data_IF_049557275065
#
_entry.id   IF_049557275065
#
_cell.length_a   1.000
_cell.length_b   1.000
_cell.length_c   1.000
_cell.angle_alpha   90.00
_cell.angle_beta   90.00
_cell.angle_gamma   90.00
#
_symmetry.space_group_name_H-M   'P 1'
#
loop_
_entity.id
_entity.type
_entity.pdbx_description
1 polymer ?
#
# COMPACT_ATOMS: atom_id res chain seq x y z
N UNK A 1 2.52 -25.96 17.95
CA UNK A 1 1.07 -25.29 18.01
C UNK A 1 1.84 -24.49 19.84
N UNK A 2 2.14 -23.35 19.69
CA UNK A 2 2.36 -22.07 20.61
C UNK A 2 1.03 -21.30 20.80
N UNK A 3 0.28 -21.62 21.42
CA UNK A 3 -0.14 -20.38 22.17
C UNK A 3 0.21 -19.30 22.10
N UNK A 4 0.19 -18.49 22.42
CA UNK A 4 0.27 -16.62 22.47
C UNK A 4 -0.73 -16.11 23.44
N UNK A 5 -0.07 -16.23 24.44
CA UNK A 5 -0.92 -15.70 25.76
C UNK A 5 -0.43 -14.18 25.65
N UNK A 6 -1.81 -13.20 24.76
CA UNK A 6 -1.20 -11.64 25.02
C UNK A 6 -1.89 -11.58 27.02
N UNK A 7 -0.61 -11.45 27.60
CA UNK A 7 -0.83 -11.05 28.60
C UNK A 7 -0.27 -9.31 29.09
N UNK A 8 -1.60 -9.14 29.55
CA UNK A 8 -2.15 -7.88 30.25
C UNK A 8 -0.85 -6.45 30.02
N UNK A 9 -1.34 -5.66 29.59
CA UNK A 9 -0.78 -4.41 29.09
C UNK A 9 -1.47 -3.73 30.65
N UNK A 10 -0.13 -4.09 31.25
CA UNK A 10 -0.53 -3.04 32.57
C UNK A 10 0.86 -1.81 32.81
N UNK A 11 1.01 -0.55 32.04
CA UNK A 11 1.79 0.27 32.06
C UNK A 11 2.04 0.38 33.68
N UNK A 12 2.83 -0.07 34.62
CA UNK A 12 3.39 0.29 36.13
C UNK A 12 3.47 1.68 35.87
N UNK A 13 3.38 2.92 36.65
CA UNK A 13 4.31 4.35 36.40
C UNK A 13 5.05 4.27 37.51
N UNK A 14 6.39 4.20 37.29
CA UNK A 14 7.66 3.86 38.78
C UNK A 14 8.88 3.78 37.68
N UNK A 15 8.90 4.99 37.16
CA UNK A 15 10.68 6.14 36.56
C UNK A 15 11.52 5.48 35.12
N UNK A 16 10.13 5.43 34.17
CA UNK A 16 10.34 5.70 33.08
C UNK A 16 10.18 7.36 32.78
N UNK A 17 10.83 8.18 32.86
CA UNK A 17 10.98 9.40 31.53
C UNK A 17 10.42 9.11 30.66
N UNK A 18 9.46 10.05 29.86
CA UNK A 18 8.69 10.07 28.88
C UNK A 18 9.47 9.94 27.74
N UNK A 19 9.47 9.27 27.00
CA UNK A 19 10.15 9.18 25.21
C UNK A 19 11.01 10.36 24.78
N UNK A 20 10.32 11.70 25.12
CA UNK A 20 10.61 12.84 24.73
C UNK A 20 11.29 12.96 25.66
N UNK A 21 11.75 12.74 26.86
CA UNK A 21 12.95 13.14 27.98
C UNK A 21 14.31 12.32 27.63
N UNK A 22 13.80 11.10 27.24
CA UNK A 22 14.87 10.57 26.46
C UNK A 22 15.71 10.88 25.58
N UNK A 23 14.53 11.67 24.72
CA UNK A 23 15.28 11.93 22.94
C UNK A 23 15.79 13.85 23.28
N UNK A 24 16.12 14.11 24.23
CA UNK A 24 15.70 15.21 24.85
C UNK A 24 17.73 15.56 25.25
N UNK A 25 18.22 14.24 26.08
CA UNK A 25 19.09 14.40 26.38
C UNK A 25 20.22 12.80 26.68
N UNK A 26 20.67 12.58 25.19
CA UNK A 26 20.94 11.30 25.14
C UNK A 26 22.40 11.34 25.23
N UNK A 27 22.92 11.88 26.18
CA UNK A 27 24.53 11.98 26.64
C UNK A 27 24.15 11.51 27.95
N UNK A 28 23.36 11.29 28.71
CA UNK A 28 23.18 11.05 30.13
C UNK A 28 23.18 9.44 29.93
N UNK A 29 23.05 8.82 29.22
CA UNK A 29 22.77 7.09 29.24
C UNK A 29 23.80 6.49 28.81
N UNK A 30 24.88 6.00 29.96
CA UNK A 30 25.87 4.73 29.43
C UNK A 30 25.21 3.99 29.01
N UNK A 31 26.12 3.23 27.95
CA UNK A 31 25.86 2.50 27.06
C UNK A 31 26.37 0.79 27.46
N UNK A 32 24.40 0.28 27.80
CA UNK A 32 25.04 -1.22 28.88
C UNK A 32 25.53 -1.61 27.90
N UNK A 33 26.54 -3.08 28.04
CA UNK A 33 27.10 -4.25 27.39
C UNK A 33 25.73 -4.88 27.24
N UNK A 34 25.99 -5.35 26.04
CA UNK A 34 24.78 -6.32 25.58
C UNK A 34 25.67 -7.48 25.77
N UNK A 35 24.74 -8.36 26.33
CA UNK A 35 25.74 -10.16 27.01
C UNK A 35 25.09 -10.77 25.73
N UNK A 36 26.24 -11.71 25.40
CA UNK A 36 25.66 -12.61 24.13
C UNK A 36 26.62 -13.96 24.23
N UNK A 37 26.51 -15.18 23.57
CA UNK A 37 27.14 -16.29 23.83
C UNK A 37 28.49 -15.72 23.00
N UNK A 38 28.56 -14.86 22.03
CA UNK A 38 29.82 -14.13 21.16
C UNK A 38 30.22 -12.80 21.50
N UNK A 39 29.77 -12.30 22.80
CA UNK A 39 29.96 -10.96 23.31
C UNK A 39 30.93 -10.25 23.22
N UNK A 40 32.28 -10.82 22.78
CA UNK A 40 33.59 -10.03 22.61
C UNK A 40 33.58 -9.55 20.62
N UNK A 41 33.51 -10.62 20.10
CA UNK A 41 33.40 -9.63 18.85
C UNK A 41 31.97 -9.12 18.47
N UNK A 42 30.81 -9.43 18.75
CA UNK A 42 29.86 -8.68 18.82
C UNK A 42 29.63 -7.16 19.31
N UNK A 43 30.58 -6.98 20.38
CA UNK A 43 30.77 -5.82 21.29
C UNK A 43 31.56 -4.92 20.55
N UNK A 44 32.92 -5.60 19.83
CA UNK A 44 34.36 -4.78 19.45
C UNK A 44 33.60 -4.38 18.18
N UNK A 45 32.43 -5.10 17.13
CA UNK A 45 31.41 -4.46 16.24
C UNK A 45 30.99 -3.52 16.41
N UNK A 46 29.96 -3.61 17.72
CA UNK A 46 29.31 -2.29 18.32
C UNK A 46 30.02 -1.23 18.61
N UNK A 47 30.90 -1.20 18.88
CA UNK A 47 31.97 -0.41 19.32
C UNK A 47 32.23 0.86 17.75
N UNK A 48 32.62 -0.27 17.21
CA UNK A 48 32.82 0.16 15.68
C UNK A 48 31.32 1.43 15.07
N UNK A 49 30.26 1.10 15.44
CA UNK A 49 29.08 1.61 14.65
C UNK A 49 28.97 3.23 15.13
N UNK A 50 28.23 3.68 14.21
CA UNK A 50 28.38 4.99 13.97
C UNK A 50 27.15 5.32 15.42
N UNK A 51 27.22 6.67 15.74
CA UNK A 51 26.34 6.98 17.40
C UNK A 51 24.97 6.98 17.28
N UNK A 52 24.49 7.22 16.25
CA UNK A 52 22.94 7.11 15.91
C UNK A 52 22.49 5.62 15.85
N UNK A 53 22.90 4.85 15.17
CA UNK A 53 22.98 3.51 15.45
C UNK A 53 23.22 2.47 16.68
N UNK A 54 24.46 2.88 17.13
CA UNK A 54 23.99 2.39 18.96
C UNK A 54 23.29 3.19 19.10
N UNK A 55 22.85 4.36 19.63
CA UNK A 55 21.53 4.92 19.87
C UNK A 55 20.40 4.10 19.28
N UNK A 56 20.31 4.03 18.01
CA UNK A 56 19.08 2.90 17.53
C UNK A 56 19.02 1.41 18.74
N UNK A 57 20.01 0.76 18.53
CA UNK A 57 20.61 -0.82 19.18
C UNK A 57 19.79 -0.48 20.72
N UNK A 58 20.39 0.76 21.43
CA UNK A 58 19.97 1.05 22.41
C UNK A 58 18.28 0.99 22.99
N UNK A 59 18.03 1.66 22.19
CA UNK A 59 16.47 1.92 22.52
C UNK A 59 15.47 0.75 21.93
N UNK A 60 16.15 -0.01 20.93
CA UNK A 60 15.37 -1.73 20.94
C UNK A 60 15.89 -2.37 21.95
N UNK A 61 16.85 -2.19 22.64
CA UNK A 61 16.82 -3.50 23.72
C UNK A 61 16.34 -2.51 24.80
N UNK A 62 16.23 -1.38 25.18
CA UNK A 62 16.09 -0.75 26.46
C UNK A 62 14.13 -0.54 26.49
N UNK A 63 13.96 -0.52 25.25
CA UNK A 63 12.44 -0.51 24.83
C UNK A 63 11.87 -1.61 24.28
N UNK A 64 11.72 -2.78 24.45
CA UNK A 64 11.39 -3.98 23.80
C UNK A 64 10.04 -4.20 23.22
N UNK A 65 9.17 -3.52 23.92
CA UNK A 65 7.90 -3.97 24.14
C UNK A 65 7.04 -2.81 23.20
N UNK A 66 7.97 -1.17 23.45
CA UNK A 66 7.60 -0.35 22.24
C UNK A 66 7.78 -1.30 21.10
N UNK A 67 8.97 -1.05 20.59
CA UNK A 67 9.45 -1.88 19.10
C UNK A 67 8.56 -2.62 18.95
N UNK A 68 8.14 -3.89 19.31
CA UNK A 68 7.26 -4.78 19.52
C UNK A 68 5.56 -4.39 19.25
N UNK A 69 5.20 -3.53 20.03
CA UNK A 69 4.12 -3.15 19.89
C UNK A 69 3.77 -2.39 18.37
N UNK A 70 5.14 -1.50 18.02
CA UNK A 70 4.92 -0.39 16.82
C UNK A 70 4.83 -1.58 15.97
N UNK A 71 5.79 -2.49 15.64
CA UNK A 71 6.17 -3.59 14.30
C UNK A 71 4.84 -4.61 14.53
N UNK A 72 4.22 -4.97 15.56
CA UNK A 72 3.11 -6.14 15.11
C UNK A 72 1.82 -5.57 15.45
N UNK A 73 1.18 -4.29 15.89
CA UNK A 73 0.20 -3.96 16.40
C UNK A 73 -0.93 -3.31 14.73
N UNK A 74 -2.26 -3.62 14.56
CA UNK A 74 -2.61 -3.05 13.58
C UNK A 74 -2.66 -1.71 13.65
N UNK A 75 -2.89 -0.99 12.19
CA UNK A 75 -2.53 0.47 12.36
C UNK A 75 -3.78 1.27 13.03
N UNK A 76 -4.67 0.88 12.95
CA UNK A 76 -6.34 0.98 13.56
C UNK A 76 -6.03 0.87 15.03
N UNK A 77 -5.45 0.09 16.00
CA UNK A 77 -5.60 -0.19 16.68
C UNK A 77 -4.49 0.67 17.85
N UNK A 78 -3.29 1.49 16.68
CA UNK A 78 -2.54 2.20 18.04
C UNK A 78 -3.55 3.47 18.51
N UNK A 79 -2.81 3.90 19.99
CA UNK A 79 -3.69 5.34 20.01
C UNK A 79 -2.96 6.32 19.64
N UNK A 80 -3.84 7.35 19.54
CA UNK A 80 -3.45 8.26 19.44
C UNK A 80 -1.96 9.46 20.13
N UNK A 81 -2.48 9.20 21.54
CA UNK A 81 -1.42 9.47 22.42
C UNK A 81 0.44 9.08 22.08
N UNK A 82 0.31 7.55 21.79
CA UNK A 82 1.38 6.58 21.52
C UNK A 82 1.76 6.81 20.18
N UNK A 83 0.82 7.33 19.14
CA UNK A 83 1.42 6.95 17.95
C UNK A 83 2.35 8.02 17.22
N UNK A 84 2.82 8.58 17.86
CA UNK A 84 4.50 9.56 17.77
C UNK A 84 5.60 8.46 18.48
N UNK A 85 4.81 7.50 19.38
CA UNK A 85 6.51 7.09 20.32
C UNK A 85 6.32 5.90 18.82
N UNK A 86 5.51 5.55 18.46
CA UNK A 86 5.06 4.03 17.51
C UNK A 86 5.99 4.84 15.57
N UNK A 87 5.85 6.14 15.65
CA UNK A 87 6.52 6.19 14.30
C UNK A 87 7.88 6.48 14.90
N UNK A 88 8.52 7.11 15.83
CA UNK A 88 9.86 7.34 16.16
C UNK A 88 10.80 5.93 16.27
N UNK A 89 9.89 5.04 16.91
CA UNK A 89 10.27 3.27 17.24
C UNK A 89 10.99 2.60 15.80
N UNK A 90 9.30 2.64 15.17
CA UNK A 90 9.34 2.40 13.73
C UNK A 90 10.60 2.73 13.02
N UNK A 91 11.44 4.14 12.59
CA UNK A 91 12.33 4.88 12.25
C UNK A 91 13.48 4.71 12.99
N UNK A 92 13.81 4.04 14.24
CA UNK A 92 14.74 3.73 14.29
C UNK A 92 15.32 2.22 14.02
N UNK A 93 14.01 1.34 14.08
CA UNK A 93 13.93 0.08 13.68
C UNK A 93 14.29 0.13 12.21
N UNK A 94 14.24 0.75 11.31
CA UNK A 94 14.12 0.83 9.78
C UNK A 94 15.69 1.61 9.98
N UNK A 95 16.61 2.31 10.42
CA UNK A 95 17.73 2.21 10.65
C UNK A 95 18.37 0.79 10.87
N UNK A 96 18.53 0.52 12.06
CA UNK A 96 18.72 -1.02 12.74
C UNK A 96 19.03 -1.86 11.17
N UNK A 97 17.60 -2.02 10.80
CA UNK A 97 17.88 -2.82 9.52
C UNK A 97 18.59 -2.41 8.01
N UNK A 98 18.31 -1.43 8.36
CA UNK A 98 19.38 -1.18 6.78
C UNK A 98 20.82 -0.20 7.23
N UNK A 99 21.12 0.02 8.41
CA UNK A 99 22.43 0.34 8.49
C UNK A 99 23.62 -0.89 9.50
N UNK A 100 22.57 -2.05 9.84
CA UNK A 100 23.49 -2.33 10.85
C UNK A 100 24.20 -3.82 10.18
N UNK A 101 25.48 -4.20 10.44
CA UNK A 101 25.78 -5.42 9.58
C UNK A 101 25.32 -6.69 9.63
N UNK A 102 25.33 -7.90 9.04
CA UNK A 102 24.61 -8.95 9.30
C UNK A 102 24.45 -9.79 10.62
N UNK A 103 25.94 -9.39 11.03
CA UNK A 103 26.75 -10.16 11.89
C UNK A 103 25.66 -9.69 14.28
N UNK A 104 25.29 -8.55 13.59
CA UNK A 104 24.58 -7.98 14.69
C UNK A 104 22.85 -8.24 14.05
N UNK A 105 22.75 -7.67 13.45
CA UNK A 105 20.86 -7.97 13.09
C UNK A 105 20.77 -9.84 13.76
N UNK A 106 22.05 -10.65 12.93
CA UNK A 106 21.43 -12.55 13.90
C UNK A 106 21.58 -12.17 15.12
N UNK A 107 22.93 -11.11 16.45
CA UNK A 107 22.96 -11.72 17.80
C UNK A 107 22.05 -10.77 17.91
N UNK A 108 21.01 -10.07 17.63
CA UNK A 108 19.89 -9.28 17.89
C UNK A 108 19.03 -9.90 18.03
N UNK A 109 18.89 -11.02 17.07
CA UNK A 109 17.42 -12.18 16.82
C UNK A 109 16.87 -11.28 15.72
N UNK A 110 17.37 -11.09 15.02
CA UNK A 110 15.94 -9.83 13.92
C UNK A 110 16.55 -11.12 12.70
N UNK A 111 17.06 -11.63 12.38
CA UNK A 111 17.25 -12.54 11.67
C UNK A 111 17.54 -13.98 12.29
N UNK A 112 16.65 -14.94 11.83
CA UNK A 112 17.02 -16.77 12.52
C UNK A 112 17.85 -17.38 11.54
N UNK A 113 18.92 -18.36 12.23
CA UNK A 113 19.88 -18.70 11.85
C UNK A 113 18.97 -19.82 10.43
N UNK A 114 19.99 -19.49 9.49
CA UNK A 114 19.85 -20.26 8.05
C UNK A 114 18.64 -19.02 7.32
N UNK A 115 17.99 -18.18 8.33
CA UNK A 115 17.31 -17.73 6.82
C UNK A 115 18.56 -16.59 5.97
N UNK A 116 17.64 -15.92 5.14
CA UNK A 116 18.57 -15.60 4.13
C UNK A 116 18.14 -13.89 5.14
N UNK A 117 19.62 -13.28 5.23
CA UNK A 117 19.35 -11.81 5.81
C UNK A 117 18.78 -10.94 4.79
N UNK A 118 19.18 -11.11 3.44
CA UNK A 118 18.70 -10.32 2.29
C UNK A 118 17.22 -10.47 2.39
N UNK A 119 16.58 -11.41 2.64
CA UNK A 119 14.94 -10.92 2.12
C UNK A 119 14.61 -11.50 3.76
N UNK A 120 14.89 -11.63 4.55
CA UNK A 120 14.27 -10.81 5.86
C UNK A 120 14.65 -9.74 6.12
N UNK A 121 15.78 -8.78 5.57
CA UNK A 121 15.83 -7.25 5.54
C UNK A 121 14.48 -6.78 4.96
N UNK A 122 14.14 -7.43 4.11
CA UNK A 122 13.80 -6.75 2.74
C UNK A 122 12.20 -6.69 3.71
N UNK A 123 11.67 -8.10 3.99
CA UNK A 123 10.37 -8.33 4.62
C UNK A 123 10.26 -7.24 5.90
N UNK A 124 10.97 -7.48 6.75
CA UNK A 124 11.02 -6.27 7.72
C UNK A 124 11.28 -5.01 7.68
N UNK A 125 12.14 -4.16 6.31
CA UNK A 125 11.74 -3.18 6.02
C UNK A 125 10.22 -2.46 5.19
N UNK A 126 9.82 -3.24 4.26
CA UNK A 126 8.76 -3.42 3.74
C UNK A 126 7.42 -2.94 5.39
N UNK A 127 7.58 -4.31 5.92
CA UNK A 127 6.38 -4.20 6.95
C UNK A 127 6.37 -2.30 7.68
N UNK A 128 7.94 -2.56 8.44
CA UNK A 128 8.25 -1.26 9.52
C UNK A 128 7.47 0.38 8.60
N UNK A 129 8.23 0.35 7.27
CA UNK A 129 7.77 1.12 5.99
C UNK A 129 6.57 1.66 6.05
N UNK A 130 5.98 0.45 5.63
CA UNK A 130 4.05 0.49 5.49
C UNK A 130 3.60 0.74 6.58
N UNK A 131 3.54 0.60 8.12
CA UNK A 131 2.96 0.77 9.30
C UNK A 131 3.87 2.67 9.40
N UNK A 132 5.06 2.63 9.35
CA UNK A 132 5.18 4.58 9.65
C UNK A 132 4.59 5.31 8.93
N UNK A 133 4.04 4.87 7.22
CA UNK A 133 3.61 5.63 6.08
C UNK A 133 2.15 5.77 6.55
N UNK A 134 1.47 4.46 7.16
CA UNK A 134 -0.39 4.37 7.72
C UNK A 134 -0.13 5.37 8.69
N UNK A 135 1.06 5.31 10.15
CA UNK A 135 0.87 6.33 10.90
C UNK A 135 0.87 7.59 10.82
N UNK A 136 1.59 7.91 9.93
CA UNK A 136 2.06 9.48 9.51
C UNK A 136 0.55 9.72 8.42
N UNK A 137 -0.12 8.96 7.43
CA UNK A 137 -1.26 9.47 6.96
C UNK A 137 -2.03 9.65 7.61
N UNK A 138 -2.67 9.14 8.73
CA UNK A 138 -3.15 8.89 9.99
C UNK A 138 -3.31 10.36 10.95
N UNK A 139 -1.89 10.91 11.26
CA UNK A 139 -1.59 11.45 11.76
C UNK A 139 -1.67 12.92 10.92
N UNK A 140 -1.81 12.97 9.80
CA UNK A 140 -1.87 14.46 8.48
C UNK A 140 -0.27 14.70 8.19
N UNK A 141 0.58 13.98 8.12
CA UNK A 141 1.59 14.08 8.24
C UNK A 141 1.56 13.58 6.79
N UNK A 142 1.36 13.58 5.63
CA UNK A 142 1.47 12.86 4.67
C UNK A 142 3.07 13.23 4.08
N UNK A 143 3.45 14.55 4.20
CA UNK A 143 4.88 15.18 3.35
C UNK A 143 5.68 14.15 4.11
N UNK A 144 5.53 14.08 5.55
CA UNK A 144 6.98 13.10 6.05
C UNK A 144 6.60 11.48 5.70
N UNK A 145 5.42 10.66 5.26
CA UNK A 145 5.27 9.55 4.87
C UNK A 145 5.86 9.03 3.29
N UNK A 146 5.89 10.50 2.58
CA UNK A 146 6.73 10.38 1.61
C UNK A 146 8.23 9.39 1.35
N UNK A 147 9.41 9.77 2.12
CA UNK A 147 10.59 8.87 1.56
C UNK A 147 10.21 7.09 1.87
N UNK A 148 9.47 7.14 3.32
CA UNK A 148 9.01 5.64 3.30
C UNK A 148 8.08 5.05 2.30
N UNK A 149 7.06 5.81 1.61
CA UNK A 149 6.21 4.87 0.93
C UNK A 149 7.17 5.00 -0.60
N UNK A 150 7.92 5.53 -0.87
CA UNK A 150 8.77 5.43 -1.98
C UNK A 150 9.70 4.46 -1.61
N UNK A 151 10.65 4.25 -0.82
CA UNK A 151 11.73 3.67 -0.34
C UNK A 151 10.82 1.69 -0.73
N UNK A 152 9.67 1.79 -0.34
CA UNK A 152 8.62 0.81 -0.33
C UNK A 152 8.87 0.33 -1.93
N UNK A 153 8.18 1.45 -2.40
CA UNK A 153 7.59 0.75 -4.07
C UNK A 153 9.28 0.42 -4.61
N UNK A 154 10.28 1.21 -4.66
CA UNK A 154 11.38 1.11 -5.06
C UNK A 154 12.39 -0.72 -4.86
N UNK A 155 11.60 -1.18 -3.61
CA UNK A 155 11.83 -2.24 -2.60
C UNK A 155 11.01 -3.30 -3.96
N UNK A 156 10.03 -3.37 -3.93
CA UNK A 156 8.72 -4.44 -4.40
C UNK A 156 9.13 -4.11 -5.98
N UNK A 157 9.61 -3.11 -6.90
CA UNK A 157 10.03 -3.11 -8.00
C UNK A 157 11.12 -4.02 -8.24
N UNK A 158 12.10 -4.02 -7.30
CA UNK A 158 13.50 -4.66 -7.21
C UNK A 158 13.30 -6.37 -7.11
N UNK A 159 11.98 -6.34 -6.36
CA UNK A 159 11.80 -7.86 -6.26
C UNK A 159 11.11 -8.54 -7.37
N UNK A 160 10.46 -7.52 -8.57
CA UNK A 160 10.08 -8.07 -9.08
C UNK A 160 8.46 -9.17 -9.22
N UNK A 161 8.15 -9.01 -8.21
CA UNK A 161 6.67 -9.20 -7.31
C UNK A 161 5.94 -8.25 -8.08
N UNK A 162 4.90 -8.72 -8.59
CA UNK A 162 3.73 -7.52 -9.08
C UNK A 162 2.79 -6.91 -7.65
N UNK A 163 3.59 -7.28 -6.56
CA UNK A 163 2.52 -6.84 -5.43
C UNK A 163 2.55 -5.48 -4.83
N UNK A 164 3.22 -4.65 -5.86
CA UNK A 164 2.67 -2.99 -5.74
C UNK A 164 1.41 -2.93 -6.52
N UNK A 165 1.17 -3.62 -7.39
CA UNK A 165 0.01 -4.07 -7.91
C UNK A 165 -1.45 -4.56 -7.12
N UNK A 166 -1.28 -4.70 -5.88
CA UNK A 166 -2.01 -5.16 -4.68
C UNK A 166 -2.27 -3.72 -3.95
N UNK A 167 -1.61 -2.80 -3.90
CA UNK A 167 -2.00 -1.52 -2.81
C UNK A 167 -1.80 -0.57 -3.79
N UNK A 168 -3.31 -0.01 -3.79
CA UNK A 168 -3.04 1.81 -4.74
C UNK A 168 -2.56 2.56 -4.21
N UNK A 169 -2.34 2.41 -2.65
CA UNK A 169 -2.47 3.81 -1.51
C UNK A 169 -0.47 3.84 -2.39
N UNK A 170 -0.15 3.23 -2.35
CA UNK A 170 1.70 3.36 -2.52
C UNK A 170 1.72 4.42 -3.83
N UNK A 171 0.86 4.17 -4.60
CA UNK A 171 1.31 4.77 -6.16
C UNK A 171 0.59 6.36 -5.96
N UNK A 172 -0.33 6.55 -5.32
CA UNK A 172 -0.72 8.02 -4.63
C UNK A 172 0.32 8.88 -4.31
N UNK A 173 1.42 8.12 -2.78
CA UNK A 173 2.18 8.90 -1.93
C UNK A 173 3.48 9.53 -2.92
N UNK A 174 3.18 8.29 -3.97
CA UNK A 174 4.60 8.64 -4.91
C UNK A 174 4.71 9.76 -5.64
N UNK A 175 3.26 10.36 -6.19
CA UNK A 175 3.27 11.12 -7.24
C UNK A 175 3.15 12.80 -7.02
N UNK A 176 3.71 13.13 -6.16
CA UNK A 176 3.36 14.63 -5.77
C UNK A 176 4.75 15.71 -6.48
N UNK A 177 4.90 15.10 -7.80
CA UNK A 177 4.57 15.90 -8.99
C UNK A 177 3.69 15.85 -9.85
N UNK A 178 3.32 16.94 -10.07
CA UNK A 178 1.73 17.07 -10.91
C UNK A 178 1.16 15.97 -11.34
N UNK A 179 -0.31 17.12 -10.82
CA UNK A 179 -1.41 16.33 -10.82
C UNK A 179 -1.40 15.10 -12.20
N UNK A 180 -1.06 15.24 -13.10
CA UNK A 180 -0.99 14.90 -14.14
C UNK A 180 -0.17 13.41 -14.22
N UNK A 181 1.60 13.54 -13.13
CA UNK A 181 2.00 12.69 -12.75
C UNK A 181 1.17 11.58 -11.74
N UNK A 182 0.56 12.18 -11.11
CA UNK A 182 -0.22 11.72 -9.70
C UNK A 182 -1.68 10.65 -10.57
N UNK A 183 -2.14 11.21 -11.91
CA UNK A 183 -3.30 10.57 -12.52
C UNK A 183 -2.62 9.52 -13.40
N UNK A 184 -1.06 9.91 -13.98
CA UNK A 184 -0.34 8.49 -14.91
C UNK A 184 0.32 7.54 -13.85
N UNK A 185 0.58 7.55 -12.98
CA UNK A 185 1.29 6.95 -12.09
C UNK A 185 0.26 6.05 -10.98
N UNK A 186 -1.26 6.25 -11.00
CA UNK A 186 -2.40 5.75 -10.29
C UNK A 186 -2.84 5.00 -11.07
N UNK A 187 -3.33 5.39 -12.82
CA UNK A 187 -3.21 4.79 -13.76
C UNK A 187 -2.45 3.45 -14.34
N UNK A 188 -1.15 3.62 -13.68
CA UNK A 188 0.17 2.35 -14.32
C UNK A 188 -0.26 1.81 -13.08
N UNK A 189 -0.68 2.09 -11.83
CA UNK A 189 -0.51 1.08 -10.86
C UNK A 189 -1.96 0.21 -10.62
N UNK A 190 -3.13 0.64 -11.46
CA UNK A 190 -4.24 0.19 -11.83
C UNK A 190 -4.52 -0.34 -13.37
N UNK A 191 -3.40 -0.62 -13.85
CA UNK A 191 -3.34 -1.25 -15.25
C UNK A 191 -2.77 -2.87 -15.32
N UNK A 192 -2.23 -3.43 -14.01
CA UNK A 192 -2.29 -4.74 -13.14
C UNK A 192 -2.61 -5.03 -12.21
N UNK A 193 -3.86 -4.30 -11.61
CA UNK A 193 -3.68 -4.28 -10.12
C UNK A 193 -5.26 -5.36 -10.21
N UNK A 194 -5.89 -6.59 -9.57
CA UNK A 194 -7.15 -7.10 -9.29
C UNK A 194 -7.37 -6.82 -7.88
N UNK A 195 -7.35 -5.32 -7.58
CA UNK A 195 -7.61 -5.46 -6.07
C UNK A 195 -9.16 -5.13 -6.28
N UNK A 196 -9.41 -5.72 -4.79
CA UNK A 196 -11.04 -5.58 -4.30
C UNK A 196 -11.48 -3.97 -3.78
N UNK A 197 -12.67 -3.57 -3.60
CA UNK A 197 -13.19 -2.50 -2.92
C UNK A 197 -12.21 -1.45 -1.93
N UNK A 198 -12.18 -2.64 -0.75
CA UNK A 198 -11.52 -2.04 0.41
C UNK A 198 -10.18 -1.49 -0.12
N UNK A 199 -9.46 -1.35 -1.07
CA UNK A 199 -8.05 -0.75 -1.05
C UNK A 199 -8.26 0.22 -1.52
N UNK A 200 -9.91 0.50 -1.79
CA UNK A 200 -9.68 2.20 -2.09
C UNK A 200 -10.36 2.89 -1.19
N UNK A 201 -10.32 2.86 -0.07
CA UNK A 201 -11.13 3.64 1.08
C UNK A 201 -9.90 4.73 2.17
N UNK A 202 -8.85 3.60 2.06
CA UNK A 202 -7.70 4.60 2.96
C UNK A 202 -7.06 5.78 2.18
N UNK A 203 -6.97 5.40 0.37
CA UNK A 203 -7.03 6.40 0.06
C UNK A 203 -7.28 7.92 -0.11
N UNK A 204 -8.68 7.56 -0.02
CA UNK A 204 -9.44 8.88 0.10
C UNK A 204 -9.86 9.84 1.23
N UNK A 205 -8.22 9.69 2.44
CA UNK A 205 -8.59 10.36 3.31
C UNK A 205 -7.35 11.45 3.70
N UNK A 206 -6.83 12.13 2.69
CA UNK A 206 -5.72 13.17 2.52
C UNK A 206 -6.27 14.57 2.12
N UNK A 207 -6.96 15.47 2.41
CA UNK A 207 -8.08 16.44 1.97
C UNK A 207 -6.94 16.75 0.72
N UNK A 208 -6.02 17.03 0.56
CA UNK A 208 -5.23 17.77 -0.32
C UNK A 208 -5.44 17.54 -1.95
N UNK A 209 -5.39 16.49 -2.15
CA UNK A 209 -5.30 15.42 -3.35
C UNK A 209 -6.96 15.67 -4.30
N UNK A 210 -7.94 16.23 -3.08
CA UNK A 210 -9.30 15.95 -3.17
C UNK A 210 -9.77 16.02 -4.61
N UNK A 211 -10.30 16.90 -4.44
CA UNK A 211 -11.13 17.81 -5.78
C UNK A 211 -10.80 17.11 -7.35
N UNK A 212 -9.48 17.09 -7.66
CA UNK A 212 -9.39 16.60 -8.90
C UNK A 212 -9.71 14.98 -8.66
N UNK A 213 -9.26 13.76 -8.22
CA UNK A 213 -9.61 12.81 -8.08
C UNK A 213 -11.48 12.96 -7.61
N UNK A 214 -11.73 13.40 -6.92
CA UNK A 214 -12.93 13.66 -6.32
C UNK A 214 -14.18 13.87 -8.06
N UNK A 215 -14.12 14.68 -8.64
CA UNK A 215 -14.84 14.58 -10.37
C UNK A 215 -14.20 13.29 -11.23
N UNK A 216 -13.61 13.04 -11.18
CA UNK A 216 -12.73 12.02 -11.77
C UNK A 216 -13.45 9.95 -11.38
N UNK A 217 -13.07 9.87 -9.85
CA UNK A 217 -14.35 8.99 -9.04
C UNK A 217 -15.55 9.03 -9.76
N UNK A 218 -16.03 10.39 -9.61
CA UNK A 218 -17.73 10.04 -9.11
C UNK A 218 -18.13 9.58 -11.11
N UNK A 219 -17.20 10.38 -12.20
CA UNK A 219 -17.12 9.89 -13.25
C UNK A 219 -17.45 8.62 -13.75
N UNK A 220 -16.70 8.14 -12.74
CA UNK A 220 -16.19 6.49 -13.02
C UNK A 220 -16.96 6.07 -12.15
N UNK A 221 -17.32 5.57 -11.27
CA UNK A 221 -18.52 5.48 -10.79
C UNK A 221 -19.97 5.73 -11.49
N UNK A 222 -20.27 6.99 -12.02
CA UNK A 222 -21.43 6.65 -12.97
C UNK A 222 -21.25 5.85 -14.46
N UNK A 223 -19.81 5.66 -14.72
CA UNK A 223 -19.47 4.57 -15.94
C UNK A 223 -19.64 3.38 -15.34
N UNK A 224 -19.54 2.52 -14.12
CA UNK A 224 -19.00 1.72 -13.47
C UNK A 224 -20.14 0.98 -12.21
N UNK A 225 -21.25 1.28 -12.38
CA UNK A 225 -21.92 1.51 -11.01
C UNK A 225 -22.57 0.20 -10.23
N UNK A 226 -22.05 -1.30 -10.90
CA UNK A 226 -22.02 -1.79 -10.48
C UNK A 226 -20.76 -3.13 -10.34
N UNK A 227 -19.58 -2.37 -10.65
CA UNK A 227 -17.99 -2.62 -10.13
C UNK A 227 -18.01 -3.47 -8.87
N UNK A 228 -18.64 -3.26 -7.42
CA UNK A 228 -18.84 -3.14 -6.41
C UNK A 228 -20.15 -3.42 -6.04
N UNK A 229 -20.31 -4.08 -4.62
CA UNK A 229 -21.83 -4.84 -4.48
C UNK A 229 -22.20 -3.36 -3.60
N UNK A 230 -23.57 -3.35 -3.27
CA UNK A 230 -24.33 -2.53 -2.56
C UNK A 230 -23.57 -2.32 -1.47
N UNK A 231 -23.10 -3.40 -0.37
CA UNK A 231 -22.62 -2.94 0.84
C UNK A 231 -21.15 -2.59 1.31
N UNK A 232 -20.60 -2.99 -0.26
CA UNK A 232 -18.80 -2.46 -0.27
C UNK A 232 -19.25 -0.86 -0.79
N UNK A 233 -20.16 -0.56 -1.63
CA UNK A 233 -20.16 1.20 -1.98
C UNK A 233 -20.96 1.87 -1.02
N UNK A 234 -21.70 1.92 0.07
CA UNK A 234 -22.26 2.27 1.14
C UNK A 234 -21.15 2.07 2.24
N UNK A 235 -20.79 1.03 2.61
CA UNK A 235 -19.36 1.40 3.41
C UNK A 235 -18.18 2.49 2.74
N UNK A 236 -18.01 2.42 1.20
CA UNK A 236 -17.24 2.93 1.03
C UNK A 236 -17.20 4.30 0.38
N UNK A 237 -18.59 5.03 0.61
CA UNK A 237 -19.39 6.40 0.39
C UNK A 237 -20.30 6.98 1.38
N UNK A 238 -20.72 6.12 2.61
CA UNK A 238 -21.68 6.66 3.33
C UNK A 238 -20.97 7.77 4.49
N UNK A 239 -19.93 7.09 4.89
CA UNK A 239 -19.09 8.21 5.27
C UNK A 239 -18.65 9.31 4.82
N UNK A 240 -20.40 10.10 4.73
CA UNK A 240 -20.81 11.64 3.57
C UNK A 240 -19.62 12.52 2.76
N UNK A 241 -19.37 11.39 1.92
CA UNK A 241 -18.05 12.24 1.31
C UNK A 241 -18.78 13.24 -0.21
N UNK A 242 -17.80 13.93 -0.34
CA UNK A 242 -17.81 14.40 -1.37
C UNK A 242 -18.18 13.87 -2.73
N UNK A 243 -17.71 12.67 -3.01
CA UNK A 243 -18.21 11.58 -3.98
C UNK A 243 -19.16 11.30 -4.19
N UNK A 244 -20.11 11.23 -2.77
CA UNK A 244 -21.55 10.90 -2.84
C UNK A 244 -22.33 12.12 -2.73
N UNK A 245 -21.98 13.52 -2.88
CA UNK A 245 -22.37 14.12 -3.09
C UNK A 245 -22.83 14.37 -4.97
N UNK A 246 -21.23 14.34 -5.23
CA UNK A 246 -21.00 14.72 -6.59
C UNK A 246 -21.98 13.27 -7.82
N UNK A 247 -22.15 12.34 -7.04
CA UNK A 247 -23.01 11.01 -7.53
C UNK A 247 -24.20 11.18 -7.75
N UNK A 248 -25.37 12.55 -6.37
CA UNK A 248 -26.59 12.82 -6.47
C UNK A 248 -26.95 12.01 -5.26
N UNK A 249 -25.88 12.22 -4.40
CA UNK A 249 -26.45 11.59 -2.72
C UNK A 249 -26.41 10.28 -2.50
N UNK A 250 -27.34 9.91 -1.67
CA UNK A 250 -27.90 8.51 -1.58
C UNK A 250 -28.33 7.79 -2.33
N UNK A 251 -29.32 8.39 -2.75
CA UNK A 251 -30.15 8.06 -3.86
C UNK A 251 -29.48 7.30 -5.04
N UNK A 252 -28.50 8.06 -5.76
CA UNK A 252 -27.40 7.42 -6.35
C UNK A 252 -27.41 6.01 -6.34
N UNK A 253 -26.86 5.52 -4.80
CA UNK A 253 -26.90 4.07 -4.46
C UNK A 253 -28.19 3.58 -4.56
N UNK A 254 -29.15 3.81 -4.57
CA UNK A 254 -30.48 2.71 -4.43
C UNK A 254 -30.91 3.04 -5.83
N UNK A 255 -30.74 4.02 -6.99
CA UNK A 255 -31.29 4.08 -8.46
C UNK A 255 -30.05 3.61 -9.42
N UNK A 256 -29.10 3.38 -9.05
CA UNK A 256 -27.74 2.98 -9.95
C UNK A 256 -28.15 1.77 -10.57
N UNK A 257 -28.18 1.95 -11.92
CA UNK A 257 -28.61 0.80 -12.82
C UNK A 257 -27.82 0.72 -13.29
N UNK A 258 -27.37 -1.02 -13.94
CA UNK A 258 -26.52 -1.59 -14.56
C UNK A 258 -26.96 -1.53 -15.94
N UNK A 259 -26.22 -0.88 -16.43
CA UNK A 259 -26.52 -0.64 -18.71
C UNK A 259 -25.49 -2.06 -19.12
N UNK A 260 -26.23 -1.69 -20.40
CA UNK A 260 -25.80 -2.72 -21.39
C UNK A 260 -24.25 -2.08 -21.51
N UNK A 261 -23.72 -0.93 -21.78
CA UNK A 261 -22.78 -0.28 -22.26
C UNK A 261 -21.62 -0.82 -21.08
N UNK A 262 -22.33 -0.30 -19.68
CA UNK A 262 -21.34 -0.98 -18.54
C UNK A 262 -20.82 -2.34 -18.35
N UNK A 263 -21.73 -3.25 -18.36
CA UNK A 263 -21.30 -4.44 -19.07
C UNK A 263 -20.57 -4.93 -19.94
N UNK A 264 -20.85 -4.12 -21.17
CA UNK A 264 -19.76 -4.35 -22.22
C UNK A 264 -18.60 -3.67 -22.13
N UNK A 265 -18.40 -2.74 -20.82
CA UNK A 265 -16.89 -2.36 -20.61
C UNK A 265 -16.40 -3.41 -19.35
N UNK A 266 -17.13 -4.00 -18.72
CA UNK A 266 -16.59 -4.37 -17.30
C UNK A 266 -16.08 -6.14 -18.18
N UNK A 267 -16.71 -6.86 -19.66
CA UNK A 267 -16.92 -7.93 -20.43
C UNK A 267 -15.49 -7.72 -20.86
N UNK A 268 -14.43 -6.62 -21.41
CA UNK A 268 -13.71 -6.20 -22.45
C UNK A 268 -12.22 -6.66 -21.61
N UNK A 269 -11.35 -7.46 -21.73
CA UNK A 269 -10.41 -8.22 -21.56
C UNK A 269 -9.08 -7.74 -22.43
N UNK A 270 -8.09 -7.14 -22.35
CA UNK A 270 -7.12 -7.90 -23.24
C UNK A 270 -6.90 -9.39 -23.49
N UNK A 271 -7.01 -9.99 -24.58
CA UNK A 271 -6.89 -11.38 -24.96
C UNK A 271 -5.68 -12.06 -24.44
N UNK A 272 -4.28 -10.64 -24.84
CA UNK A 272 -2.96 -11.27 -24.37
C UNK A 272 -2.97 -11.20 -23.01
N UNK A 273 -2.91 -10.10 -22.41
CA UNK A 273 -2.86 -9.83 -20.88
C UNK A 273 -3.81 -10.07 -19.63
N UNK A 274 -4.83 -9.93 -19.98
CA UNK A 274 -5.82 -10.01 -19.37
C UNK A 274 -6.34 -8.76 -18.40
N UNK A 275 -5.87 -7.77 -18.81
CA UNK A 275 -6.15 -6.21 -18.58
C UNK A 275 -8.05 -5.62 -19.10
N UNK A 276 -8.18 -5.16 -18.17
CA UNK A 276 -9.40 -5.08 -18.51
C UNK A 276 -10.24 -3.46 -18.21
N UNK A 277 -11.16 -3.08 -19.21
CA UNK A 277 -11.42 -1.64 -18.75
C UNK A 277 -12.71 -1.76 -17.04
N UNK A 278 -12.55 -1.32 -16.50
CA UNK A 278 -12.01 0.61 -16.95
C UNK A 278 -10.71 0.79 -16.67
N UNK A 279 -9.51 0.11 -16.00
CA UNK A 279 -8.40 0.06 -15.70
C UNK A 279 -7.31 0.32 -16.27
N UNK A 280 -7.70 0.20 -17.98
CA UNK A 280 -7.21 0.75 -19.26
C UNK A 280 -8.63 1.18 -20.28
N UNK A 281 -8.31 2.23 -20.95
CA UNK A 281 -8.67 2.67 -21.73
C UNK A 281 -8.79 1.16 -22.88
N UNK A 282 -9.49 0.40 -22.69
CA UNK A 282 -9.12 -0.64 -23.70
C UNK A 282 -9.85 0.01 -25.29
N UNK A 283 -9.02 0.50 -26.12
CA UNK A 283 -9.26 0.49 -27.51
C UNK A 283 -9.92 -0.63 -28.06
N UNK A 284 -11.47 -0.10 -28.38
CA UNK A 284 -11.55 -1.20 -29.37
C UNK A 284 -10.94 -1.35 -30.29
N UNK A 285 -11.01 -2.65 -31.12
CA UNK A 285 -10.15 -2.50 -32.78
C UNK A 285 -10.48 -1.44 -33.57
N UNK A 286 -10.21 -0.17 -33.72
CA UNK A 286 -9.96 0.36 -34.85
C UNK A 286 -8.51 -0.94 -35.37
N UNK A 287 -7.60 -0.62 -35.04
CA UNK A 287 -6.85 -0.26 -33.85
C UNK A 287 -7.19 -0.51 -32.66
N UNK A 288 -5.76 -1.16 -31.46
CA UNK A 288 -5.97 -1.38 -30.16
C UNK A 288 -4.36 -0.35 -29.89
N UNK A 289 -4.51 0.31 -28.69
CA UNK A 289 -3.41 1.08 -28.32
C UNK A 289 -2.36 0.76 -27.12
N UNK A 290 -1.98 -0.68 -27.93
CA UNK A 290 -0.58 -1.58 -27.05
C UNK A 290 -0.41 -2.19 -27.85
N UNK A 291 0.54 -1.38 -28.51
CA UNK A 291 1.38 -1.91 -29.98
C UNK A 291 1.90 -3.52 -29.58
N UNK A 292 2.31 -3.40 -28.52
CA UNK A 292 2.98 -4.60 -27.92
C UNK A 292 1.75 -6.15 -28.19
N UNK A 293 1.36 -6.21 -27.19
CA UNK A 293 0.18 -6.83 -27.36
C UNK A 293 -1.08 -7.33 -28.27
N UNK A 294 -0.75 -5.92 -29.23
CA UNK A 294 -1.97 -5.98 -30.60
C UNK A 294 -0.78 -7.13 -31.36
N UNK A 295 0.51 -6.32 -31.69
CA UNK A 295 1.53 -7.15 -32.40
C UNK A 295 1.87 -8.76 -32.28
N UNK A 296 1.60 -8.88 -30.84
CA UNK A 296 1.97 -10.11 -30.43
C UNK A 296 1.15 -11.02 -30.80
N UNK A 297 -0.81 -10.54 -30.55
CA UNK A 297 -1.74 -11.58 -30.81
C UNK A 297 -2.55 -11.49 -32.07
N UNK A 298 -1.84 -10.64 -33.35
CA UNK A 298 -2.21 -10.00 -34.67
C UNK A 298 -2.70 -11.40 -35.66
N UNK A 299 -1.99 -12.71 -35.67
CA UNK A 299 -2.30 -13.38 -36.15
C UNK A 299 -3.22 -14.36 -35.52
N UNK A 300 -3.98 -14.44 -34.61
CA UNK A 300 -4.69 -15.08 -33.94
C UNK A 300 -5.95 -13.83 -34.16
N UNK A 301 -6.03 -12.62 -33.59
CA UNK A 301 -7.14 -11.48 -33.68
C UNK A 301 -7.79 -11.36 -34.75
N UNK A 302 -7.18 -11.37 -35.82
CA UNK A 302 -7.64 -10.87 -37.46
C UNK A 302 -8.52 -11.73 -37.65
N UNK A 303 -8.55 -13.58 -37.26
CA UNK A 303 -9.64 -14.17 -37.49
C UNK A 303 -11.08 -13.82 -36.71
N UNK A 304 -10.80 -14.10 -35.78
CA UNK A 304 -11.79 -13.61 -34.51
C UNK A 304 -12.58 -12.38 -35.09
N UNK A 305 -11.77 -10.90 -34.91
CA UNK A 305 -12.43 -10.04 -35.25
C UNK A 305 -13.05 -9.93 -36.58
N UNK A 306 -12.74 -10.76 -37.85
CA UNK A 306 -13.77 -10.81 -38.53
C UNK A 306 -15.06 -11.97 -38.40
N UNK A 307 -15.18 -12.91 -37.34
CA UNK A 307 -15.75 -13.66 -37.13
C UNK A 307 -16.93 -12.77 -36.37
N UNK A 308 -16.60 -12.23 -35.16
CA UNK A 308 -17.40 -11.23 -34.59
C UNK A 308 -18.03 -10.09 -35.09
N UNK A 309 -17.49 -9.68 -35.69
CA UNK A 309 -17.67 -8.39 -36.88
C UNK A 309 -19.19 -8.78 -38.17
N UNK A 310 -18.68 -9.95 -38.60
CA UNK A 310 -19.42 -11.19 -39.13
C UNK A 310 -21.28 -11.62 -38.46
N UNK A 311 -21.33 -11.85 -37.00
CA UNK A 311 -21.98 -12.64 -36.55
C UNK A 311 -22.79 -11.08 -35.96
N UNK A 312 -22.07 -10.26 -35.39
CA UNK A 312 -22.57 -8.79 -34.96
C UNK A 312 -24.06 -8.21 -35.73
N UNK A 313 -23.10 -8.17 -37.55
CA UNK A 313 -24.00 -8.01 -38.51
C UNK A 313 -25.31 -8.26 -38.76
N UNK A 314 -25.76 -10.52 -38.54
CA UNK A 314 -26.11 -11.11 -38.81
C UNK A 314 -27.21 -11.08 -37.30
N UNK A 315 -26.73 -10.58 -36.02
CA UNK A 315 -27.98 -9.96 -34.99
C UNK A 315 -28.31 -8.82 -35.61
N UNK A 316 -27.78 -7.94 -35.84
CA UNK A 316 -28.83 -6.72 -36.09
C UNK A 316 -29.50 -6.63 -37.43
N UNK A 317 -29.21 -7.33 -38.41
CA UNK A 317 -30.37 -8.06 -39.13
C UNK A 317 -31.14 -8.64 -39.08
N UNK A 318 -30.90 -9.50 -37.86
CA UNK A 318 -32.15 -10.41 -37.24
C UNK A 318 -33.47 -9.38 -36.49
N UNK A 319 -32.56 -8.67 -35.68
CA UNK A 319 -33.64 -8.04 -34.75
C UNK A 319 -34.25 -6.64 -35.70
N UNK A 320 -33.76 -6.24 -36.74
CA UNK A 320 -34.59 -5.39 -37.75
C UNK A 320 -35.82 -6.10 -38.28
N UNK A 321 -36.04 -7.81 -38.44
CA UNK A 321 -37.25 -7.88 -38.95
C UNK A 321 -37.81 -8.49 -37.57
N UNK A 322 -38.01 -8.47 -36.49
CA UNK A 322 -38.84 -8.37 -35.36
C UNK A 322 -39.80 -7.20 -34.46
N UNK A 323 -39.40 -5.72 -35.53
CA UNK A 323 -40.03 -4.66 -35.42
C UNK A 323 -41.33 -4.46 -36.32
#
# INVERSE_FOLDING_TARGET
MMEFRVLDLVMVPGNAGTAKEMQERPEDYEVVTLIYPNARAVELIAQALPMHLKLALFFNNKLPNLFRFSYFVLDQDVPEDVRDACIWALSMFIRIMEECPESILRAQGHVEPGNDCQKSRSITLLNARGKITSHLLLADRAQKAIPYAKAMVDEELTRGDDMWMQNPYKALVLSQADDQEVAKTLCRAMRGIECGPADWCIATHSQSCFRVAESWLATWFRKNPRFMTEREMKYLLLPAGPILNLLGGEKWLETRKQTTKADQRMAKACRTCGVREPLVTLLRCNGCNTKECQKSHWKHHKDECRELFKTQKEMELKCSYTT
#
